data_IF_834549930334
#
_entry.id   IF_834549930334
#
_cell.length_a   1.000
_cell.length_b   1.000
_cell.length_c   1.000
_cell.angle_alpha   90.00
_cell.angle_beta   90.00
_cell.angle_gamma   90.00
#
_symmetry.space_group_name_H-M   'P 1'
#
loop_
_entity.id
_entity.type
_entity.pdbx_description
1 polymer ?
#
# COMPACT_ATOMS: atom_id res chain seq x y z
N UNK A 1 10.98 16.60 -27.85
CA UNK A 1 12.30 16.17 -27.03
C UNK A 1 11.87 15.32 -25.83
N UNK A 2 11.20 14.31 -26.07
CA UNK A 2 10.40 13.89 -24.97
C UNK A 2 10.79 11.90 -24.48
N UNK A 3 11.80 11.34 -25.83
CA UNK A 3 12.36 10.20 -25.33
C UNK A 3 13.26 10.14 -24.60
N UNK A 4 14.31 10.84 -24.04
CA UNK A 4 15.47 10.75 -23.47
C UNK A 4 14.53 10.75 -21.79
N UNK A 5 13.64 11.17 -21.39
CA UNK A 5 13.50 11.01 -20.17
C UNK A 5 12.67 10.15 -20.25
N UNK A 6 11.53 9.39 -20.76
CA UNK A 6 10.88 7.92 -21.17
C UNK A 6 11.66 6.88 -20.61
N UNK A 7 12.78 6.54 -21.26
CA UNK A 7 13.62 5.67 -21.60
C UNK A 7 14.19 5.64 -20.22
N UNK A 8 14.53 7.02 -19.85
CA UNK A 8 15.34 6.78 -17.84
C UNK A 8 14.38 6.95 -16.90
N UNK A 9 13.00 6.87 -17.15
CA UNK A 9 12.12 6.43 -16.35
C UNK A 9 11.81 4.93 -16.18
N UNK A 10 11.39 4.47 -17.63
CA UNK A 10 11.51 2.77 -17.60
C UNK A 10 12.71 1.78 -17.02
N UNK A 11 14.03 2.32 -17.21
CA UNK A 11 15.05 1.46 -16.77
C UNK A 11 15.17 1.92 -15.44
N UNK A 12 15.05 3.38 -14.77
CA UNK A 12 15.15 3.11 -13.70
C UNK A 12 13.83 2.08 -12.72
N UNK A 13 12.57 2.64 -13.08
CA UNK A 13 11.88 1.67 -12.80
C UNK A 13 11.54 0.18 -12.71
N UNK A 14 12.44 -0.19 -13.99
CA UNK A 14 12.79 -1.65 -14.08
C UNK A 14 13.56 -2.32 -13.30
N UNK A 15 14.96 -1.45 -13.24
CA UNK A 15 16.22 -1.74 -12.39
C UNK A 15 15.79 -1.68 -10.88
N UNK A 16 15.34 -0.64 -9.99
CA UNK A 16 14.58 -0.91 -9.07
C UNK A 16 13.78 -2.08 -8.49
N UNK A 17 12.54 -2.49 -9.30
CA UNK A 17 11.79 -3.20 -9.54
C UNK A 17 12.29 -4.47 -9.40
N UNK A 18 13.09 -5.21 -10.09
CA UNK A 18 13.69 -6.10 -10.34
C UNK A 18 14.25 -6.67 -9.18
N UNK A 19 15.71 -5.46 -8.55
CA UNK A 19 16.11 -5.85 -7.46
C UNK A 19 15.29 -5.46 -6.24
N UNK A 20 14.65 -5.24 -6.16
CA UNK A 20 13.63 -5.12 -4.75
C UNK A 20 12.83 -6.72 -4.53
N UNK A 21 12.79 -7.14 -6.12
CA UNK A 21 11.92 -7.84 -6.38
C UNK A 21 12.29 -9.02 -6.09
N UNK A 22 13.47 -9.61 -6.54
CA UNK A 22 14.51 -10.39 -6.51
C UNK A 22 14.53 -10.62 -5.18
N UNK A 23 14.98 -9.87 -3.96
CA UNK A 23 15.57 -9.79 -3.18
C UNK A 23 13.81 -10.38 -2.16
N UNK A 24 12.97 -10.08 -2.76
CA UNK A 24 11.24 -10.57 -2.25
C UNK A 24 11.30 -11.97 -2.07
N UNK A 25 11.11 -12.17 -3.83
CA UNK A 25 10.65 -13.25 -4.49
C UNK A 25 12.03 -14.46 -3.65
N UNK A 26 13.43 -13.63 -3.85
CA UNK A 26 14.44 -15.07 -3.43
C UNK A 26 14.11 -15.74 -1.76
N UNK A 27 13.71 -14.71 -0.94
CA UNK A 27 13.42 -14.90 0.29
C UNK A 27 12.56 -15.91 0.47
N UNK A 28 11.15 -15.09 -0.38
CA UNK A 28 10.14 -16.09 -0.13
C UNK A 28 10.95 -17.63 -0.82
N UNK A 29 10.98 -17.97 -1.73
CA UNK A 29 11.31 -19.37 -2.85
C UNK A 29 12.46 -19.89 -1.84
N UNK A 30 13.45 -19.29 -1.13
CA UNK A 30 14.61 -20.09 -0.11
C UNK A 30 13.96 -20.80 1.51
N UNK A 31 13.30 -19.64 1.68
CA UNK A 31 12.86 -20.18 3.24
C UNK A 31 11.42 -21.17 3.10
N UNK A 32 11.10 -21.14 1.81
CA UNK A 32 9.67 -22.18 1.28
C UNK A 32 10.39 -23.79 1.24
N UNK A 33 12.00 -23.86 1.01
CA UNK A 33 12.32 -24.83 0.13
C UNK A 33 12.73 -25.24 1.77
N UNK A 34 12.80 -24.95 2.68
CA UNK A 34 13.69 -25.13 4.33
C UNK A 34 12.12 -25.85 4.89
N UNK A 35 12.42 -27.26 5.12
CA UNK A 35 11.43 -28.23 6.04
C UNK A 35 11.99 -28.68 7.20
N UNK A 36 11.70 -28.37 8.27
CA UNK A 36 11.86 -28.65 9.25
C UNK A 36 11.59 -29.86 9.72
N UNK A 37 11.56 -30.87 9.64
CA UNK A 37 10.97 -32.17 10.09
C UNK A 37 11.50 -32.79 11.66
N UNK A 38 10.63 -32.21 12.92
CA UNK A 38 10.72 -32.95 13.62
C UNK A 38 10.08 -33.98 14.17
N UNK A 39 10.77 -34.98 14.74
CA UNK A 39 11.08 -36.79 14.87
C UNK A 39 9.61 -36.44 15.90
N UNK A 40 8.94 -37.92 15.60
CA UNK A 40 7.84 -38.34 16.53
C UNK A 40 8.63 -38.01 18.10
N UNK A 41 7.18 -38.09 18.99
CA UNK A 41 7.56 -37.84 20.78
C UNK A 41 8.35 -39.44 21.23
N UNK A 42 7.79 -40.34 21.00
CA UNK A 42 8.21 -41.96 21.26
C UNK A 42 9.88 -42.07 20.70
N UNK A 43 10.85 -40.98 20.18
CA UNK A 43 12.00 -41.63 20.09
C UNK A 43 12.96 -40.12 21.63
N UNK A 44 13.78 -40.78 21.84
CA UNK A 44 14.07 -40.29 23.26
C UNK A 44 15.89 -39.31 23.11
N UNK A 45 16.31 -39.37 21.95
CA UNK A 45 16.72 -38.66 21.01
C UNK A 45 16.70 -38.01 19.50
N UNK A 46 14.88 -37.02 19.79
CA UNK A 46 14.51 -36.73 18.70
C UNK A 46 15.85 -35.50 17.81
N UNK A 47 16.35 -36.05 16.79
CA UNK A 47 17.42 -34.74 16.08
C UNK A 47 16.45 -34.12 15.38
N UNK A 48 16.74 -32.93 15.13
CA UNK A 48 16.20 -31.77 14.30
C UNK A 48 16.45 -32.09 12.82
N UNK A 49 16.03 -33.05 11.76
CA UNK A 49 16.41 -32.73 10.55
C UNK A 49 16.04 -31.33 9.76
N UNK A 50 16.82 -31.05 9.07
CA UNK A 50 16.31 -29.53 8.24
C UNK A 50 16.57 -29.98 6.96
N UNK A 51 15.44 -30.28 5.70
CA UNK A 51 15.75 -30.68 4.14
C UNK A 51 15.14 -29.57 3.59
N UNK A 52 16.16 -29.86 2.39
CA UNK A 52 15.70 -28.81 1.39
C UNK A 52 14.63 -29.18 0.50
N UNK A 53 13.58 -29.08 0.02
CA UNK A 53 12.71 -29.13 -0.69
C UNK A 53 12.14 -28.37 -1.63
N UNK A 54 12.53 -28.40 -2.74
CA UNK A 54 12.37 -27.35 -3.83
C UNK A 54 10.42 -27.51 -4.31
N UNK A 55 9.94 -29.02 -4.43
CA UNK A 55 8.69 -28.55 -4.20
C UNK A 55 7.60 -28.22 -3.44
N UNK A 56 8.14 -27.52 -2.52
CA UNK A 56 7.60 -27.21 -1.22
C UNK A 56 7.35 -25.71 -2.07
N UNK A 57 8.42 -24.57 -2.94
CA UNK A 57 8.00 -23.38 -3.12
C UNK A 57 6.77 -22.98 -3.53
N UNK A 58 6.30 -23.76 -4.74
CA UNK A 58 4.98 -23.46 -5.38
C UNK A 58 3.57 -23.32 -4.35
N UNK A 59 3.53 -24.41 -3.78
CA UNK A 59 2.67 -24.21 -2.29
C UNK A 59 2.21 -23.47 -1.56
N UNK A 60 3.88 -22.70 -0.66
CA UNK A 60 3.96 -21.87 0.26
C UNK A 60 3.99 -20.49 -0.61
N UNK A 61 4.44 -20.11 -1.81
CA UNK A 61 3.78 -19.35 -2.55
C UNK A 61 2.52 -18.79 -2.90
N UNK A 62 1.98 -19.96 -3.03
CA UNK A 62 0.61 -20.04 -3.10
C UNK A 62 -0.54 -19.42 -1.52
N UNK A 63 0.04 -20.07 -0.99
CA UNK A 63 -0.24 -19.91 0.45
C UNK A 63 -0.08 -18.69 1.02
N UNK A 64 0.98 -17.37 0.97
CA UNK A 64 1.51 -16.46 1.20
C UNK A 64 0.74 -15.56 -0.20
N UNK A 65 -0.28 -15.64 -1.10
CA UNK A 65 -0.46 -15.35 -1.73
C UNK A 65 -1.95 -14.83 -1.45
N UNK A 66 -2.95 -16.20 -0.78
CA UNK A 66 -3.61 -16.10 -0.43
C UNK A 66 -4.73 -16.30 0.86
N UNK A 67 -3.82 -15.66 2.43
CA UNK A 67 -3.97 -15.61 3.44
C UNK A 67 -3.94 -14.10 4.09
N UNK A 68 -4.61 -13.82 4.68
CA UNK A 68 -4.80 -12.33 5.62
C UNK A 68 -5.65 -11.95 4.62
N UNK A 69 -5.77 -10.19 4.66
CA UNK A 69 -6.16 -9.61 4.00
C UNK A 69 -6.31 -10.19 2.25
N UNK A 70 -5.65 -10.85 1.92
CA UNK A 70 -5.45 -11.38 0.62
C UNK A 70 -6.86 -12.45 0.53
N UNK A 71 -7.35 -13.18 1.76
CA UNK A 71 -8.12 -14.02 1.30
C UNK A 71 -9.73 -13.10 1.67
N UNK A 72 -9.79 -12.35 2.47
CA UNK A 72 -10.73 -11.49 1.92
C UNK A 72 -11.20 -10.87 0.32
N UNK A 73 -10.17 -9.93 -0.10
CA UNK A 73 -10.42 -9.99 -1.27
C UNK A 73 -10.24 -10.77 -2.54
N UNK A 74 -9.52 -11.95 -2.07
CA UNK A 74 -9.82 -13.12 -2.99
C UNK A 74 -11.56 -13.58 -2.81
N UNK A 75 -12.08 -13.63 -1.73
CA UNK A 75 -13.42 -14.36 -1.36
C UNK A 75 -14.23 -13.11 -2.03
N UNK A 76 -14.11 -11.74 -2.16
CA UNK A 76 -14.67 -11.05 -2.92
C UNK A 76 -14.90 -11.21 -4.28
N UNK A 77 -13.78 -11.60 -4.97
CA UNK A 77 -13.33 -11.98 -5.90
C UNK A 77 -14.36 -13.15 -6.57
N UNK A 78 -14.42 -13.79 -5.67
CA UNK A 78 -15.00 -15.35 -6.71
C UNK A 78 -16.78 -15.29 -6.10
N UNK A 79 -16.96 -14.60 -4.67
CA UNK A 79 -18.42 -14.68 -4.70
C UNK A 79 -19.01 -13.56 -4.32
N UNK A 80 -18.48 -12.11 -4.41
CA UNK A 80 -18.48 -11.32 -3.95
C UNK A 80 -19.03 -11.00 -2.37
N UNK A 81 -19.52 -9.46 -2.11
CA UNK A 81 -20.11 -9.59 -0.77
C UNK A 81 -20.90 -10.27 0.05
N UNK A 82 -20.53 -10.54 1.10
CA UNK A 82 -21.31 -11.60 1.74
C UNK A 82 -22.71 -10.89 2.17
N UNK A 83 -23.67 -11.65 1.76
CA UNK A 83 -24.88 -11.19 1.86
C UNK A 83 -25.66 -11.85 2.92
N UNK A 84 -25.66 -10.81 3.94
CA UNK A 84 -26.86 -11.02 5.20
C UNK A 84 -27.11 -9.87 6.07
N UNK A 85 -28.00 -9.66 6.90
CA UNK A 85 -28.26 -8.51 7.55
C UNK A 85 -27.00 -8.04 8.49
N UNK A 86 -27.21 -6.41 8.17
CA UNK A 86 -25.61 -6.07 9.53
C UNK A 86 -25.85 -7.02 10.84
N UNK A 87 -25.10 -6.96 11.50
CA UNK A 87 -24.38 -7.57 12.79
C UNK A 87 -23.47 -7.27 13.24
N UNK A 88 -23.01 -7.10 14.60
CA UNK A 88 -21.59 -6.66 15.14
C UNK A 88 -20.89 -7.70 15.94
N UNK A 89 -21.55 -8.81 15.43
CA UNK A 89 -20.60 -10.08 16.21
C UNK A 89 -19.98 -11.20 15.48
N UNK A 90 -19.55 -10.85 13.87
CA UNK A 90 -19.12 -11.36 13.66
C UNK A 90 -18.40 -11.09 11.95
N UNK A 91 -16.75 -11.34 11.74
CA UNK A 91 -16.22 -10.53 11.00
C UNK A 91 -17.00 -10.93 9.64
N UNK A 92 -17.25 -9.90 8.46
CA UNK A 92 -17.68 -9.85 7.37
C UNK A 92 -16.40 -9.25 6.48
N UNK A 93 -17.09 -9.70 4.71
CA UNK A 93 -15.59 -8.86 3.94
C UNK A 93 -16.29 -7.37 3.58
N UNK A 94 -17.05 -6.96 4.43
CA UNK A 94 -17.72 -5.63 4.00
C UNK A 94 -16.33 -4.58 4.00
N UNK A 95 -15.15 -4.68 5.16
CA UNK A 95 -14.51 -3.93 5.01
C UNK A 95 -13.37 -3.52 4.08
N UNK A 96 -13.76 -4.30 2.85
CA UNK A 96 -12.35 -4.49 1.65
C UNK A 96 -13.25 -3.74 0.48
N UNK A 97 -12.35 -3.03 -0.11
CA UNK A 97 -12.84 -2.20 -1.39
C UNK A 97 -12.97 -3.03 -2.47
N UNK A 98 -13.74 -2.76 -3.53
CA UNK A 98 -14.30 -3.39 -4.75
C UNK A 98 -13.34 -3.46 -5.91
N UNK A 99 -12.57 -2.26 -5.60
CA UNK A 99 -11.49 -2.27 -7.06
C UNK A 99 -10.42 -3.14 -7.25
N UNK A 100 -9.54 -4.00 -6.26
CA UNK A 100 -9.01 -4.83 -6.08
C UNK A 100 -9.40 -6.07 -6.70
N UNK A 101 -10.14 -6.86 -5.92
CA UNK A 101 -11.56 -7.82 -6.38
C UNK A 101 -11.64 -7.51 -7.63
N UNK A 102 -12.84 -6.89 -7.76
CA UNK A 102 -12.96 -6.81 -9.62
C UNK A 102 -11.83 -6.89 -10.25
N UNK A 103 -10.67 -6.16 -10.37
CA UNK A 103 -9.46 -6.20 -11.16
C UNK A 103 -8.92 -8.43 -11.12
N UNK A 104 -8.97 -8.73 -10.11
CA UNK A 104 -8.67 -9.85 -9.77
C UNK A 104 -9.32 -11.02 -10.36
N UNK A 105 -11.15 -10.61 -10.16
CA UNK A 105 -12.00 -11.67 -11.25
C UNK A 105 -11.53 -11.38 -12.28
N UNK A 106 -11.92 -10.52 -13.14
CA UNK A 106 -11.47 -10.16 -14.86
C UNK A 106 -10.31 -10.93 -15.05
N UNK A 107 -9.05 -10.96 -14.28
CA UNK A 107 -8.05 -11.78 -14.83
C UNK A 107 -7.85 -13.38 -14.47
N UNK A 108 -8.74 -13.88 -13.12
CA UNK A 108 -9.08 -15.07 -13.13
C UNK A 108 -10.05 -15.76 -14.44
N UNK A 109 -11.15 -15.02 -14.45
CA UNK A 109 -11.65 -14.84 -15.78
C UNK A 109 -11.06 -15.79 -16.45
N UNK A 110 -9.82 -15.22 -16.87
CA UNK A 110 -9.26 -16.10 -18.36
C UNK A 110 -8.65 -17.09 -17.57
N UNK A 111 -8.88 -17.76 -16.87
CA UNK A 111 -8.34 -19.50 -16.50
C UNK A 111 -7.21 -19.44 -15.24
N UNK A 112 -6.61 -18.03 -15.37
CA UNK A 112 -4.92 -17.91 -14.11
C UNK A 112 -5.25 -18.39 -13.22
N UNK A 113 -4.66 -18.87 -12.33
CA UNK A 113 -4.97 -19.16 -11.10
C UNK A 113 -4.67 -18.06 -9.92
N UNK A 114 -5.73 -18.44 -9.09
CA UNK A 114 -5.79 -17.19 -8.01
C UNK A 114 -4.40 -16.80 -7.52
N UNK A 115 -3.95 -17.52 -7.13
CA UNK A 115 -2.78 -17.08 -6.52
C UNK A 115 -1.66 -16.51 -7.39
N UNK A 116 -1.11 -17.15 -8.79
CA UNK A 116 -0.76 -16.34 -9.83
C UNK A 116 -1.14 -15.50 -10.55
N UNK A 117 -2.32 -14.77 -10.37
CA UNK A 117 -2.89 -13.76 -11.12
C UNK A 117 -2.61 -12.82 -9.81
N UNK A 118 -3.14 -12.83 -8.69
CA UNK A 118 -2.90 -12.15 -7.59
C UNK A 118 -1.74 -11.20 -7.58
N UNK A 119 -0.54 -12.26 -7.48
CA UNK A 119 0.77 -11.85 -7.90
C UNK A 119 1.64 -10.86 -8.84
N UNK A 120 0.86 -11.66 -9.61
CA UNK A 120 0.65 -11.14 -11.38
C UNK A 120 0.60 -9.52 -11.14
N UNK A 121 -0.79 -9.01 -11.02
CA UNK A 121 -1.42 -7.93 -11.33
C UNK A 121 -0.72 -6.88 -10.37
N UNK A 122 -0.34 -7.34 -8.83
CA UNK A 122 0.16 -6.63 -8.51
C UNK A 122 2.00 -5.98 -8.27
N UNK A 123 2.28 -6.96 -8.74
CA UNK A 123 3.65 -7.04 -9.33
C UNK A 123 4.06 -5.98 -10.84
N UNK A 124 2.76 -6.16 -11.49
CA UNK A 124 2.46 -5.63 -12.90
C UNK A 124 2.14 -3.57 -12.67
N UNK A 125 1.40 -4.00 -11.25
CA UNK A 125 0.93 -2.70 -11.42
C UNK A 125 2.02 -2.04 -10.14
N UNK A 126 2.81 -2.79 -9.48
CA UNK A 126 4.00 -1.82 -8.94
C UNK A 126 5.08 -1.28 -9.53
N UNK A 127 5.26 -2.00 -10.83
CA UNK A 127 6.25 -1.34 -11.50
C UNK A 127 5.66 -0.59 -12.56
N UNK A 128 4.27 -0.50 -12.84
CA UNK A 128 3.63 0.75 -13.16
C UNK A 128 3.56 2.17 -12.41
N UNK A 129 3.18 2.08 -11.11
CA UNK A 129 3.21 2.73 -9.98
C UNK A 129 4.61 3.53 -10.08
N UNK A 130 5.73 2.78 -10.10
CA UNK A 130 7.09 3.24 -10.04
C UNK A 130 7.07 3.99 -11.19
N UNK A 131 7.19 3.35 -12.05
CA UNK A 131 7.02 4.16 -14.05
C UNK A 131 5.94 5.90 -13.64
N UNK A 132 4.82 5.55 -13.07
CA UNK A 132 4.37 6.51 -12.97
C UNK A 132 5.10 7.76 -12.33
N UNK A 133 5.22 6.91 -10.96
CA UNK A 133 5.93 8.16 -9.66
C UNK A 133 7.22 8.69 -10.40
N UNK A 134 7.94 8.24 -10.88
CA UNK A 134 9.12 8.65 -11.88
C UNK A 134 8.82 10.24 -12.56
N UNK A 135 7.63 9.44 -13.07
CA UNK A 135 7.08 10.66 -14.33
C UNK A 135 6.39 11.61 -13.58
N UNK A 136 5.42 11.35 -13.28
CA UNK A 136 5.18 12.64 -11.89
C UNK A 136 5.95 13.63 -11.37
N UNK A 137 7.29 12.75 -10.72
CA UNK A 137 7.78 13.35 -9.81
C UNK A 137 8.84 14.84 -10.79
N UNK A 138 8.98 14.14 -12.23
CA UNK A 138 9.60 14.61 -13.01
C UNK A 138 8.85 16.27 -13.87
N UNK A 139 7.61 15.85 -13.84
CA UNK A 139 6.94 16.51 -14.08
C UNK A 139 6.21 17.49 -13.35
N UNK A 140 6.07 17.41 -11.72
CA UNK A 140 6.23 18.70 -10.39
C UNK A 140 7.56 19.63 -10.59
N UNK A 141 7.80 19.07 -11.55
CA UNK A 141 9.46 19.83 -11.52
C UNK A 141 10.72 19.45 -10.13
N UNK A 142 10.66 18.37 -9.97
CA UNK A 142 12.03 17.88 -9.50
C UNK A 142 13.07 17.65 -10.60
N UNK A 143 14.28 17.28 -9.99
CA UNK A 143 15.35 16.76 -10.93
C UNK A 143 15.43 15.30 -11.22
N UNK A 144 16.15 14.88 -11.95
CA UNK A 144 16.24 13.18 -12.20
C UNK A 144 16.61 12.06 -11.23
N UNK A 145 17.69 12.94 -10.01
CA UNK A 145 18.35 12.04 -8.56
C UNK A 145 16.84 12.07 -7.58
N UNK A 146 16.40 12.84 -7.71
CA UNK A 146 15.33 13.25 -7.05
C UNK A 146 13.98 12.19 -6.96
N UNK A 147 13.74 12.01 -8.20
CA UNK A 147 12.94 11.00 -9.23
C UNK A 147 13.37 9.67 -8.72
N UNK A 148 14.67 9.71 -9.27
CA UNK A 148 15.49 7.88 -9.14
C UNK A 148 15.39 7.74 -7.68
N UNK A 149 15.68 8.52 -6.68
CA UNK A 149 15.70 8.28 -5.14
C UNK A 149 13.95 7.96 -4.44
N UNK A 150 13.16 8.71 -4.73
CA UNK A 150 12.06 8.23 -4.88
C UNK A 150 11.46 6.86 -5.01
N UNK A 151 11.86 6.42 -5.89
CA UNK A 151 11.65 5.20 -6.50
C UNK A 151 12.56 4.00 -5.41
N UNK A 152 13.84 4.19 -5.30
CA UNK A 152 14.76 3.49 -4.20
C UNK A 152 13.56 3.47 -3.32
N UNK A 153 13.13 4.68 -2.64
CA UNK A 153 12.60 4.46 -0.90
C UNK A 153 11.37 3.59 -1.38
N UNK A 154 10.87 3.95 -2.15
CA UNK A 154 9.25 3.15 -2.43
C UNK A 154 9.98 1.65 -3.06
N UNK A 155 10.71 1.06 -3.00
CA UNK A 155 11.00 -0.04 -3.44
C UNK A 155 11.41 -0.82 -3.10
N UNK A 156 12.63 -0.32 -1.84
CA UNK A 156 12.87 -0.70 -0.94
C UNK A 156 12.78 -0.40 0.87
N UNK A 157 11.46 0.39 0.82
CA UNK A 157 11.09 0.27 2.18
C UNK A 157 10.65 -0.93 3.14
N UNK A 158 11.04 -0.85 4.38
CA UNK A 158 10.65 -1.80 4.85
C UNK A 158 9.39 -2.89 4.65
N UNK A 159 8.32 -2.02 4.23
CA UNK A 159 7.41 -3.04 4.18
C UNK A 159 6.83 -2.88 2.32
N UNK A 160 7.89 -3.15 1.78
CA UNK A 160 7.71 -3.00 0.65
C UNK A 160 7.14 -4.69 -0.35
N UNK A 161 7.69 -5.95 0.63
CA UNK A 161 6.68 -6.64 0.08
C UNK A 161 4.88 -6.59 0.14
N UNK A 162 4.41 -5.62 0.99
CA UNK A 162 3.11 -5.52 0.57
C UNK A 162 2.66 -4.74 -0.91
N UNK A 163 3.62 -4.47 -1.71
CA UNK A 163 3.45 -4.37 -3.06
C UNK A 163 3.86 -5.52 -3.87
N UNK A 164 3.95 -6.76 -3.47
CA UNK A 164 4.04 -7.65 -3.76
C UNK A 164 2.97 -8.87 -3.85
N UNK A 165 2.36 -8.38 -2.48
CA UNK A 165 1.19 -9.28 -2.34
C UNK A 165 -0.10 -8.76 -3.24
N UNK A 166 -1.32 -9.94 -3.18
CA UNK A 166 -2.81 -9.31 -4.11
C UNK A 166 -3.60 -9.20 -3.14
N UNK A 167 -2.63 -7.41 -2.55
CA UNK A 167 -3.77 -6.16 -1.81
C UNK A 167 -3.68 -4.96 -2.78
N UNK A 168 -4.68 -4.07 -2.32
CA UNK A 168 -4.65 -2.62 -2.58
C UNK A 168 -3.14 -1.72 -3.07
N UNK A 169 -2.54 -2.18 -1.90
CA UNK A 169 -1.38 -1.05 -1.94
C UNK A 169 -0.78 -0.78 -3.60
N UNK A 170 -0.36 -1.36 -4.32
CA UNK A 170 -0.11 -1.22 -6.13
C UNK A 170 -0.55 -1.29 -6.62
N UNK A 171 -2.50 -0.99 -6.71
CA UNK A 171 -3.39 -0.77 -7.09
C UNK A 171 -3.75 1.01 -7.17
N UNK A 172 -3.80 1.31 -5.83
CA UNK A 172 -3.91 2.35 -5.14
C UNK A 172 -2.43 3.55 -5.57
N UNK A 173 -1.71 2.87 -5.16
CA UNK A 173 -0.63 3.61 -5.63
C UNK A 173 -0.54 4.44 -7.74
N UNK A 174 -0.69 3.16 -8.05
CA UNK A 174 -1.26 3.38 -10.25
C UNK A 174 -2.32 4.70 -9.94
N UNK A 175 -3.38 4.30 -9.45
CA UNK A 175 -4.50 5.22 -8.70
C UNK A 175 -4.16 6.45 -8.49
N UNK A 176 -4.00 6.50 -7.19
CA UNK A 176 -3.53 8.11 -6.54
C UNK A 176 -2.27 8.10 -7.90
N UNK A 177 -0.99 7.97 -8.10
CA UNK A 177 -0.45 8.53 -9.02
C UNK A 177 -0.46 9.05 -10.00
N UNK A 178 -1.21 8.35 -10.93
CA UNK A 178 -2.12 8.65 -12.41
C UNK A 178 -3.07 9.77 -12.32
N UNK A 179 -4.20 9.84 -11.15
CA UNK A 179 -4.79 10.74 -10.84
C UNK A 179 -4.55 12.36 -10.52
N UNK A 180 -2.64 12.67 -10.12
CA UNK A 180 -2.20 13.53 -10.44
C UNK A 180 -1.31 13.54 -11.54
N UNK A 181 -0.52 12.69 -12.48
CA UNK A 181 -0.12 13.01 -13.32
C UNK A 181 -1.15 13.25 -14.36
N UNK A 182 -2.55 12.80 -14.57
CA UNK A 182 -3.40 13.36 -15.71
C UNK A 182 -4.12 14.23 -15.24
N UNK A 183 -3.86 15.00 -14.08
CA UNK A 183 -4.36 16.01 -13.72
C UNK A 183 -3.36 17.10 -13.81
N UNK A 184 -2.39 16.81 -14.20
CA UNK A 184 -1.04 18.30 -14.51
C UNK A 184 -0.85 18.18 -16.00
N UNK A 185 -1.51 17.21 -16.89
CA UNK A 185 -1.36 17.22 -18.25
C UNK A 185 -2.57 17.36 -18.82
N UNK A 186 -3.93 18.03 -17.61
CA UNK A 186 -5.46 18.75 -18.14
C UNK A 186 -5.99 17.70 -18.99
N UNK A 187 -5.92 16.28 -18.56
CA UNK A 187 -6.72 15.03 -19.03
C UNK A 187 -7.63 15.02 -18.17
N UNK A 188 -9.01 15.99 -18.08
CA UNK A 188 -10.17 15.94 -16.64
C UNK A 188 -10.89 14.57 -16.71
N UNK A 189 -11.26 13.96 -18.27
CA UNK A 189 -11.92 12.47 -17.69
C UNK A 189 -11.33 11.51 -17.39
N UNK A 190 -10.05 11.22 -17.44
CA UNK A 190 -9.26 10.46 -17.29
C UNK A 190 -8.91 10.42 -15.60
N UNK A 191 -8.53 11.56 -15.28
CA UNK A 191 -8.43 12.07 -13.86
C UNK A 191 -10.05 11.98 -13.14
N UNK A 192 -10.98 11.87 -13.85
CA UNK A 192 -12.44 11.43 -12.99
C UNK A 192 -12.09 9.84 -13.02
N UNK A 193 -11.66 8.94 -13.92
CA UNK A 193 -12.11 7.74 -13.79
C UNK A 193 -11.03 6.95 -13.49
N UNK A 194 -9.68 7.68 -13.31
CA UNK A 194 -8.47 7.51 -12.04
C UNK A 194 -9.10 7.56 -10.95
N UNK A 195 -9.58 8.83 -10.58
CA UNK A 195 -9.85 9.25 -9.13
C UNK A 195 -10.92 8.48 -8.40
N UNK A 196 -12.04 7.94 -9.31
CA UNK A 196 -13.32 7.23 -8.91
C UNK A 196 -12.53 5.85 -9.04
N UNK A 197 -11.96 5.11 -9.38
CA UNK A 197 -11.31 3.64 -9.22
C UNK A 197 -10.73 3.43 -7.51
N UNK A 198 -9.30 5.28 -7.80
CA UNK A 198 -9.01 5.70 -6.35
C UNK A 198 -9.70 5.16 -5.24
N UNK A 199 -10.90 6.10 -5.15
CA UNK A 199 -12.11 6.04 -4.11
C UNK A 199 -12.75 4.63 -3.80
N UNK A 200 -13.18 3.84 -4.49
CA UNK A 200 -13.28 2.51 -4.80
C UNK A 200 -12.45 1.61 -4.64
N UNK A 201 -11.06 2.19 -4.01
CA UNK A 201 -9.80 0.96 -3.85
C UNK A 201 -9.50 1.60 -2.52
N UNK A 202 -10.04 2.47 -1.87
CA UNK A 202 -9.64 2.55 -0.59
C UNK A 202 -9.93 4.02 -0.41
N UNK A 203 -10.72 3.57 0.86
CA UNK A 203 -10.87 4.87 1.84
C UNK A 203 -9.92 6.55 1.93
N UNK A 204 -8.64 5.99 1.70
CA UNK A 204 -8.04 7.18 1.56
C UNK A 204 -7.94 7.74 -0.08
N UNK A 205 -8.56 7.03 -1.01
CA UNK A 205 -8.68 7.66 -2.28
C UNK A 205 -9.40 9.01 -2.33
N UNK A 206 -10.69 9.14 -1.16
CA UNK A 206 -11.61 10.10 -1.16
C UNK A 206 -11.05 11.56 -1.05
N UNK A 207 -9.49 11.44 -0.04
CA UNK A 207 -8.60 12.43 0.20
C UNK A 207 -7.88 13.12 -1.12
N UNK A 208 -8.07 12.62 -2.19
CA UNK A 208 -7.75 13.13 -3.35
C UNK A 208 -8.55 14.18 -3.91
N UNK A 209 -9.91 14.35 -3.73
CA UNK A 209 -10.59 15.69 -3.51
C UNK A 209 -10.53 17.04 -3.23
N UNK A 210 -9.84 17.20 -1.95
CA UNK A 210 -9.99 18.24 -1.29
C UNK A 210 -8.34 18.50 -1.70
N UNK A 211 -7.26 17.42 -2.09
CA UNK A 211 -5.78 17.71 -2.31
C UNK A 211 -6.01 18.58 -3.51
N UNK A 212 -6.55 17.68 -4.37
CA UNK A 212 -6.66 18.53 -5.90
C UNK A 212 -7.31 19.77 -6.36
N UNK A 213 -8.60 19.73 -5.08
CA UNK A 213 -8.62 20.89 -5.03
C UNK A 213 -7.84 22.20 -4.72
N UNK A 214 -6.91 21.99 -3.75
CA UNK A 214 -5.98 22.66 -2.95
C UNK A 214 -5.05 22.84 -4.05
N UNK A 215 -5.10 21.92 -4.73
CA UNK A 215 -4.00 22.29 -5.90
C UNK A 215 -3.39 22.18 -7.17
N UNK A 216 -5.18 22.87 -7.50
CA UNK A 216 -5.50 23.85 -8.59
C UNK A 216 -6.27 25.16 -8.08
N UNK A 217 -6.79 25.12 -6.81
CA UNK A 217 -7.04 26.28 -6.68
C UNK A 217 -6.42 27.62 -6.57
N UNK A 218 -5.26 28.21 -6.36
CA UNK A 218 -4.10 29.11 -7.10
C UNK A 218 -4.50 29.60 -8.40
N UNK A 219 -4.56 28.36 -9.64
CA UNK A 219 -4.61 28.72 -10.88
C UNK A 219 -6.71 28.53 -11.12
N UNK A 220 -7.49 28.83 -10.57
CA UNK A 220 -8.69 28.98 -10.75
C UNK A 220 -9.42 29.29 -11.47
N UNK A 221 -8.88 30.64 -12.24
CA UNK A 221 -9.48 31.87 -13.39
C UNK A 221 -9.06 30.89 -14.31
N UNK A 222 -8.26 29.72 -14.51
CA UNK A 222 -7.36 29.43 -16.08
C UNK A 222 -7.81 27.92 -16.23
N UNK A 223 -8.21 27.20 -15.07
CA UNK A 223 -8.87 25.86 -14.99
C UNK A 223 -10.10 25.72 -15.13
N UNK A 224 -10.04 24.62 -16.49
CA UNK A 224 -11.61 24.35 -16.80
C UNK A 224 -12.82 23.75 -15.82
N UNK A 225 -13.90 24.53 -16.13
CA UNK A 225 -14.95 24.19 -15.11
C UNK A 225 -14.89 22.22 -15.60
N UNK A 226 -14.02 21.37 -16.67
CA UNK A 226 -14.56 20.19 -16.83
C UNK A 226 -13.57 19.21 -15.32
N UNK A 227 -12.39 20.16 -15.02
CA UNK A 227 -11.53 19.45 -13.84
C UNK A 227 -12.41 19.85 -12.66
N UNK A 228 -13.40 20.56 -12.33
CA UNK A 228 -13.93 21.07 -11.26
C UNK A 228 -15.13 19.75 -11.08
N UNK A 229 -15.78 19.38 -12.12
CA UNK A 229 -16.56 18.58 -12.24
C UNK A 229 -15.99 17.40 -12.32
N UNK A 230 -15.09 16.48 -12.78
CA UNK A 230 -14.44 15.42 -12.41
C UNK A 230 -14.00 15.36 -11.22
N UNK A 231 -13.64 16.44 -10.31
CA UNK A 231 -13.24 16.00 -8.89
C UNK A 231 -14.31 16.26 -8.20
N UNK A 232 -15.55 16.60 -8.45
CA UNK A 232 -16.85 16.69 -7.53
C UNK A 232 -17.17 14.45 -8.13
N UNK A 233 -17.30 14.47 -9.20
CA UNK A 233 -17.43 13.21 -9.48
C UNK A 233 -16.75 11.89 -8.67
N UNK A 234 -15.68 12.37 -8.24
CA UNK A 234 -14.98 10.82 -8.13
C UNK A 234 -15.24 10.25 -6.98
N UNK A 235 -15.88 10.84 -6.15
CA UNK A 235 -16.54 9.88 -4.81
C UNK A 235 -17.50 9.14 -5.13
N UNK A 236 -18.21 9.05 -6.62
CA UNK A 236 -19.03 8.08 -7.00
C UNK A 236 -18.33 6.85 -6.91
N UNK A 237 -17.42 6.60 -7.18
CA UNK A 237 -16.99 5.31 -6.96
C UNK A 237 -17.08 4.82 -5.64
N UNK A 238 -16.80 5.90 -4.28
CA UNK A 238 -17.20 5.00 -2.98
C UNK A 238 -18.56 4.85 -2.93
N UNK A 239 -19.27 5.82 -3.72
CA UNK A 239 -20.73 5.80 -3.25
C UNK A 239 -21.35 4.68 -4.16
N UNK A 240 -20.85 3.96 -5.19
CA UNK A 240 -21.57 3.14 -5.80
C UNK A 240 -21.14 1.92 -5.08
N UNK A 241 -19.80 1.96 -4.29
CA UNK A 241 -19.23 0.63 -3.18
C UNK A 241 -20.40 0.86 -2.02
N UNK A 242 -20.82 1.82 -1.51
CA UNK A 242 -21.96 1.40 -0.20
C UNK A 242 -23.27 1.54 -0.84
N UNK A 243 -23.79 1.32 -1.51
CA UNK A 243 -24.47 1.43 -2.35
C UNK A 243 -24.68 -0.61 -2.73
N UNK A 244 -23.53 -0.98 -3.00
CA UNK A 244 -23.49 -2.33 -2.83
C UNK A 244 -23.29 -3.06 -1.40
N UNK A 245 -23.11 -2.36 -0.99
CA UNK A 245 -23.13 -3.13 0.69
C UNK A 245 -24.34 -2.83 1.39
N UNK A 246 -25.04 -1.65 0.92
CA UNK A 246 -26.48 -1.26 1.70
C UNK A 246 -27.31 -2.82 0.68
N UNK A 247 -27.22 -2.92 -0.07
CA UNK A 247 -28.08 -4.06 -0.93
C UNK A 247 -27.55 -5.84 -0.10
N UNK A 248 -26.81 -5.82 -0.11
CA UNK A 248 -26.18 -7.40 0.61
C UNK A 248 -26.39 -7.11 2.08
N UNK A 249 -26.21 -5.74 2.99
CA UNK A 249 -26.22 -5.92 4.07
C UNK A 249 -27.62 -5.26 5.14
N UNK A 250 -27.97 -4.29 3.92
CA UNK A 250 -29.11 -3.31 4.56
C UNK A 250 -28.20 -2.20 5.68
N UNK A 251 -26.76 -2.00 5.53
CA UNK A 251 -25.73 -1.19 6.51
C UNK A 251 -25.00 -0.17 5.17
N UNK A 252 -24.75 1.06 5.09
CA UNK A 252 -24.53 1.95 3.75
C UNK A 252 -23.20 1.84 4.53
N UNK A 253 -22.91 2.01 6.14
CA UNK A 253 -21.68 2.16 6.61
C UNK A 253 -21.05 0.91 7.26
N UNK A 254 -21.36 -0.34 6.69
CA UNK A 254 -20.67 -1.31 6.66
C UNK A 254 -19.14 -1.92 7.15
N UNK A 255 -18.91 -0.61 5.84
CA UNK A 255 -17.69 -1.05 5.50
C UNK A 255 -16.47 -0.46 7.16
N UNK A 256 -17.53 0.62 7.98
CA UNK A 256 -16.71 1.39 8.82
C UNK A 256 -16.85 0.61 10.25
N UNK A 257 -18.18 0.47 10.47
CA UNK A 257 -18.72 -0.44 11.29
C UNK A 257 -18.18 -1.70 12.10
N UNK A 258 -18.30 -2.68 10.79
CA UNK A 258 -17.08 -3.75 10.72
C UNK A 258 -15.93 -3.83 11.47
N UNK A 259 -15.34 -2.35 11.05
CA UNK A 259 -13.54 -2.50 11.53
C UNK A 259 -13.92 -2.47 12.92
N UNK A 260 -14.43 -2.52 13.95
CA UNK A 260 -14.70 -3.21 15.42
C UNK A 260 -14.43 -4.28 15.55
N UNK A 261 -15.07 -4.88 14.75
CA UNK A 261 -14.50 -6.64 14.87
C UNK A 261 -12.74 -6.87 15.02
N UNK A 262 -12.32 -6.13 14.25
CA UNK A 262 -10.80 -5.88 14.56
C UNK A 262 -9.98 -5.02 15.55
N UNK A 263 -11.08 -4.43 16.30
CA UNK A 263 -10.73 -3.70 17.33
C UNK A 263 -10.29 -2.18 17.51
N UNK A 264 -10.46 -2.10 16.15
CA UNK A 264 -10.38 -0.02 15.58
C UNK A 264 -11.83 0.43 15.66
N UNK A 265 -11.56 1.73 16.61
CA UNK A 265 -12.64 2.56 16.65
C UNK A 265 -12.18 3.71 16.54
N UNK A 266 -12.88 5.31 15.80
CA UNK A 266 -12.35 6.51 16.25
C UNK A 266 -11.78 6.87 17.46
N UNK A 267 -10.52 7.34 17.86
CA UNK A 267 -9.87 7.54 19.18
C UNK A 267 -8.54 8.31 18.66
N UNK A 268 -8.32 9.06 19.71
CA UNK A 268 -7.15 10.02 19.48
C UNK A 268 -5.81 8.92 19.87
N UNK A 269 -4.85 8.84 19.75
CA UNK A 269 -3.83 7.66 19.26
C UNK A 269 -2.81 8.07 20.83
N UNK A 270 -3.03 8.88 21.56
CA UNK A 270 -2.42 9.03 22.80
C UNK A 270 -2.03 7.87 23.14
N UNK A 271 -2.73 7.35 23.60
CA UNK A 271 -2.63 5.67 24.33
C UNK A 271 -1.52 5.14 23.67
N UNK A 272 -1.66 5.09 22.32
CA UNK A 272 -0.23 3.59 20.81
C UNK A 272 0.69 4.58 21.20
N UNK A 273 1.03 5.74 20.84
CA UNK A 273 1.96 6.65 20.80
C UNK A 273 2.27 6.42 22.48
N UNK A 274 1.76 6.46 23.55
CA UNK A 274 2.31 6.66 24.45
C UNK A 274 3.09 5.35 25.09
N UNK A 275 2.49 4.16 24.19
CA UNK A 275 3.07 2.61 24.89
C UNK A 275 4.72 2.90 24.30
N UNK A 276 4.45 3.71 22.66
CA UNK A 276 6.29 3.38 22.45
C UNK A 276 7.02 4.80 23.25
N UNK A 277 6.56 5.14 24.02
CA UNK A 277 7.38 6.53 24.84
C UNK A 277 7.46 6.13 25.89
N UNK A 278 7.04 5.51 26.51
CA UNK A 278 6.44 4.61 28.36
C UNK A 278 7.45 3.19 28.27
N UNK A 279 7.39 2.56 27.19
CA UNK A 279 7.38 1.24 27.22
C UNK A 279 8.15 0.66 26.09
N UNK A 280 9.27 1.32 25.51
CA UNK A 280 10.38 1.22 24.22
C UNK A 280 10.65 -0.34 24.44
N UNK A 281 10.84 -1.13 25.62
CA UNK A 281 11.44 -2.39 25.33
C UNK A 281 10.13 -3.20 24.51
N UNK A 282 9.00 -2.93 25.01
CA UNK A 282 7.94 -3.69 23.99
C UNK A 282 7.92 -3.57 22.64
N UNK A 283 8.61 -3.83 21.61
CA UNK A 283 8.75 -3.75 20.35
C UNK A 283 7.63 -4.24 19.59
N UNK A 284 6.89 -5.62 20.10
CA UNK A 284 5.64 -5.75 19.42
C UNK A 284 4.55 -6.45 19.93
N UNK A 285 3.03 -6.11 19.36
CA UNK A 285 2.03 -6.71 19.90
C UNK A 285 1.33 -7.00 18.29
N UNK A 286 1.53 -8.54 18.12
CA UNK A 286 0.62 -9.35 17.27
C UNK A 286 1.14 -8.24 15.78
N UNK A 287 0.92 -7.83 15.14
CA UNK A 287 1.32 -7.42 13.54
C UNK A 287 1.48 -5.78 13.83
N UNK A 288 2.01 -5.44 15.03
CA UNK A 288 2.87 -4.01 14.88
C UNK A 288 3.71 -3.76 15.85
N UNK A 289 4.71 -3.81 14.81
CA UNK A 289 6.48 -3.34 15.10
C UNK A 289 6.26 -2.08 15.07
N UNK A 290 6.19 -1.80 16.49
CA UNK A 290 5.26 -0.51 17.31
C UNK A 290 7.14 0.39 16.61
N UNK A 291 7.89 0.61 16.92
CA UNK A 291 8.56 1.67 16.63
C UNK A 291 8.81 1.72 14.61
N UNK A 292 8.97 0.60 14.41
CA UNK A 292 8.86 1.05 12.45
C UNK A 292 7.51 1.83 12.65
N UNK A 293 6.55 1.92 12.66
CA UNK A 293 5.11 2.44 12.79
C UNK A 293 5.33 3.40 13.17
N UNK A 294 5.77 3.83 14.29
CA UNK A 294 6.14 5.16 14.47
C UNK A 294 7.10 6.37 14.03
N UNK A 295 8.60 5.36 13.49
CA UNK A 295 9.13 6.45 12.81
C UNK A 295 8.90 6.41 11.60
N UNK A 296 7.98 5.67 10.51
CA UNK A 296 7.35 5.83 9.54
C UNK A 296 6.47 7.11 9.54
N UNK A 297 5.50 6.77 10.67
CA UNK A 297 4.68 8.26 10.93
C UNK A 297 5.03 9.00 11.07
N UNK A 298 6.28 9.52 11.85
CA UNK A 298 7.29 10.65 12.30
C UNK A 298 7.88 11.05 10.79
N UNK A 299 7.99 10.05 10.24
CA UNK A 299 9.13 10.32 8.94
C UNK A 299 8.03 11.28 7.49
N UNK A 300 6.34 10.64 7.65
CA UNK A 300 5.54 11.29 7.12
C UNK A 300 5.12 12.64 7.14
N UNK A 301 5.03 13.07 9.06
CA UNK A 301 4.83 13.89 9.45
C UNK A 301 5.57 15.02 8.72
N UNK A 302 6.93 14.88 8.95
CA UNK A 302 8.66 15.19 8.47
C UNK A 302 7.84 15.58 7.18
N UNK A 303 7.61 14.92 6.16
CA UNK A 303 7.53 14.95 4.72
C UNK A 303 6.68 15.89 4.47
N UNK A 304 5.03 15.50 4.82
CA UNK A 304 4.38 16.26 5.03
C UNK A 304 4.44 18.05 5.69
N UNK A 305 5.36 18.25 6.61
CA UNK A 305 5.78 19.66 6.75
C UNK A 305 6.76 20.81 5.68
N UNK A 306 7.63 19.40 5.30
CA UNK A 306 8.70 20.13 4.05
C UNK A 306 7.70 20.13 3.10
N UNK A 307 6.53 19.60 2.70
CA UNK A 307 5.95 19.56 1.57
C UNK A 307 4.93 21.23 1.86
N UNK A 308 4.47 21.35 3.02
CA UNK A 308 3.49 22.30 3.39
C UNK A 308 4.60 23.55 3.20
N UNK A 309 5.60 24.06 3.38
CA UNK A 309 6.53 25.09 3.34
C UNK A 309 6.37 25.51 2.03
N UNK A 310 5.97 25.01 0.99
CA UNK A 310 5.78 25.76 -0.18
C UNK A 310 4.82 25.53 -1.20
N UNK A 311 3.57 26.34 -1.66
CA UNK A 311 2.61 26.58 -1.66
C UNK A 311 2.09 26.06 -3.00
N UNK A 312 3.03 25.58 -3.99
CA UNK A 312 2.29 24.63 -4.90
C UNK A 312 2.99 23.57 -4.83
N UNK A 313 2.90 22.78 -3.22
CA UNK A 313 2.81 21.71 -2.46
C UNK A 313 1.71 21.19 -1.62
N UNK A 314 0.82 22.64 -1.40
CA UNK A 314 -0.29 22.05 -0.39
C UNK A 314 -1.18 21.01 -0.85
N UNK A 315 -1.30 20.56 -1.91
CA UNK A 315 -2.12 19.34 -2.51
C UNK A 315 -1.41 17.99 -1.85
N UNK A 316 -0.38 18.31 -1.89
CA UNK A 316 0.58 17.05 -1.56
C UNK A 316 0.72 16.77 -0.27
N UNK A 317 1.02 17.69 0.33
CA UNK A 317 1.08 17.63 1.41
C UNK A 317 -0.14 17.58 2.47
N UNK A 318 -1.81 17.86 2.11
CA UNK A 318 -2.75 17.69 2.27
C UNK A 318 -3.18 16.17 2.18
N UNK A 319 -2.97 15.89 0.96
CA UNK A 319 -3.20 14.09 0.58
C UNK A 319 -2.39 13.52 1.59
N UNK A 320 -0.98 13.84 1.83
CA UNK A 320 -0.08 12.55 2.91
C UNK A 320 -0.53 13.44 4.10
N UNK A 321 -0.92 14.17 4.62
CA UNK A 321 -0.97 14.49 5.61
C UNK A 321 -2.46 13.44 6.53
N UNK A 322 -3.62 13.76 5.86
CA UNK A 322 -5.14 12.99 5.81
C UNK A 322 -4.90 11.99 5.63
N UNK A 323 -4.18 11.26 4.79
CA UNK A 323 -3.51 9.47 4.45
C UNK A 323 -3.10 8.73 5.51
N UNK A 324 -2.21 9.79 6.41
CA UNK A 324 -1.34 9.52 7.87
C UNK A 324 -2.15 9.71 9.12
N UNK A 325 -3.03 10.77 8.66
CA UNK A 325 -3.73 10.84 10.21
C UNK A 325 -5.05 9.88 10.32
N UNK A 326 -5.33 9.01 9.20
CA UNK A 326 -6.76 8.22 9.15
C UNK A 326 -6.54 6.79 9.73
N UNK A 327 -5.56 6.47 9.50
CA UNK A 327 -4.82 5.26 9.97
C UNK A 327 -4.75 5.36 11.53
N UNK A 328 -4.02 6.68 11.86
CA UNK A 328 -3.86 6.74 12.79
C UNK A 328 -4.88 7.55 14.24
N UNK A 329 -6.21 7.36 13.72
CA UNK A 329 -6.86 7.83 14.32
C UNK A 329 -8.16 6.77 14.64
N UNK A 330 -7.17 5.30 14.39
CA UNK A 330 -8.03 4.33 14.72
C UNK A 330 -8.02 3.77 15.94
N UNK A 331 -6.84 4.33 16.85
CA UNK A 331 -7.10 3.72 18.07
C UNK A 331 -5.52 2.99 17.93
N UNK A 332 -5.05 2.01 16.54
CA UNK A 332 -3.85 1.51 16.47
C UNK A 332 -2.65 2.32 15.72
N UNK A 333 -1.35 1.33 16.00
CA UNK A 333 -0.15 2.03 15.32
C UNK A 333 -0.49 0.99 14.29
N UNK A 334 -1.01 -0.37 14.29
CA UNK A 334 -0.51 -1.26 13.19
C UNK A 334 -1.01 -1.00 11.85
N UNK A 335 0.15 -1.32 10.98
CA UNK A 335 0.76 -1.24 9.58
C UNK A 335 0.94 0.16 9.23
N UNK A 336 1.09 1.10 9.98
CA UNK A 336 0.98 2.49 9.91
C UNK A 336 2.15 2.85 8.99
N UNK A 337 3.08 2.13 9.09
CA UNK A 337 4.59 2.07 8.38
C UNK A 337 4.10 1.82 7.19
N UNK A 338 3.01 0.73 6.40
CA UNK A 338 2.59 0.11 5.29
C UNK A 338 1.54 1.09 4.64
N UNK A 339 0.66 1.70 5.50
CA UNK A 339 0.05 2.88 4.80
C UNK A 339 0.71 4.29 4.33
N UNK A 340 1.77 4.70 5.31
CA UNK A 340 2.70 5.47 5.04
C UNK A 340 3.39 5.47 4.05
N UNK A 341 4.01 4.58 3.43
CA UNK A 341 4.86 4.03 2.67
C UNK A 341 4.37 4.21 0.97
N UNK A 342 2.88 3.47 1.38
CA UNK A 342 1.66 3.83 -0.16
C UNK A 342 1.15 5.11 -0.15
N UNK A 343 1.69 6.37 0.34
CA UNK A 343 1.24 7.51 -0.24
C UNK A 343 2.85 8.03 -1.02
N UNK A 344 2.05 8.26 -1.71
CA UNK A 344 3.22 8.69 -3.14
C UNK A 344 4.13 9.92 -2.71
N UNK A 345 3.35 11.03 -1.81
CA UNK A 345 4.10 11.71 -1.83
C UNK A 345 5.15 11.87 -0.56
N UNK A 346 5.52 10.97 0.24
CA UNK A 346 6.52 10.64 1.11
C UNK A 346 7.67 10.29 0.41
N UNK A 347 7.36 9.13 -0.46
CA UNK A 347 8.44 9.20 -1.57
C UNK A 347 9.01 10.20 -2.48
N UNK A 348 8.47 11.26 -2.58
CA UNK A 348 8.95 12.23 -3.32
C UNK A 348 9.82 13.47 -2.20
N UNK A 349 8.99 13.52 -1.58
CA UNK A 349 10.01 14.39 -0.10
C UNK A 349 10.89 13.33 0.25
N UNK A 350 10.93 12.25 0.40
CA UNK A 350 12.14 11.55 0.93
C UNK A 350 13.34 11.50 -0.24
N UNK A 351 13.31 11.72 -1.26
CA UNK A 351 13.81 11.68 -2.43
C UNK A 351 14.93 13.13 -2.46
N UNK A 352 14.02 13.77 -1.99
CA UNK A 352 14.69 15.24 -1.60
C UNK A 352 15.32 15.28 -0.75
N UNK A 353 15.61 14.39 0.50
CA UNK A 353 15.98 14.65 2.03
C UNK A 353 17.42 13.64 1.91
N UNK A 354 17.39 12.97 0.88
CA UNK A 354 18.65 11.99 1.25
C UNK A 354 19.91 12.56 -0.30
N UNK A 355 20.07 13.69 -0.43
CA UNK A 355 20.97 14.29 -1.09
C UNK A 355 22.33 13.96 -0.63
N UNK A 356 22.67 13.90 0.50
CA UNK A 356 23.96 13.57 0.94
C UNK A 356 23.89 12.15 1.16
N UNK A 357 25.10 11.66 0.06
CA UNK A 357 25.55 9.82 0.05
C UNK A 357 25.36 9.24 0.91
N UNK A 358 26.07 9.64 1.98
CA UNK A 358 26.01 8.88 3.20
C UNK A 358 24.95 8.80 4.11
N UNK A 359 23.51 10.12 3.88
CA UNK A 359 22.21 9.61 4.91
C UNK A 359 21.71 8.70 3.97
N UNK A 360 21.75 8.66 2.57
CA UNK A 360 21.23 7.94 1.29
C UNK A 360 21.24 6.67 1.40
N UNK A 361 22.95 6.14 1.78
CA UNK A 361 23.37 4.58 1.49
C UNK A 361 22.99 3.85 2.96
N UNK A 362 22.76 5.26 4.04
CA UNK A 362 22.34 4.35 5.71
C UNK A 362 20.92 3.62 5.56
N UNK A 363 20.34 4.71 4.99
CA UNK A 363 18.47 4.64 4.46
C UNK A 363 18.54 3.76 3.70
N UNK A 364 19.03 2.97 2.81
CA UNK A 364 19.19 1.78 1.75
C UNK A 364 19.38 0.67 2.85
N UNK A 365 20.91 0.61 3.46
CA UNK A 365 21.57 -0.45 4.14
C UNK A 365 20.22 -0.43 5.55
N UNK A 366 19.49 0.39 5.91
CA UNK A 366 18.35 0.02 6.98
C UNK A 366 17.20 -0.67 6.28
N UNK A 367 17.27 -0.11 5.53
CA UNK A 367 15.91 -0.31 4.66
C UNK A 367 15.51 -1.60 4.42
N UNK A 368 16.18 -2.14 3.78
CA UNK A 368 16.82 -3.50 2.97
C UNK A 368 17.03 -4.54 4.15
N UNK A 369 17.67 -3.76 5.51
CA UNK A 369 17.67 -4.88 6.45
C UNK A 369 16.31 -5.09 6.80
N UNK A 370 15.86 -3.90 7.28
CA UNK A 370 14.42 -4.17 7.64
C UNK A 370 13.23 -5.12 6.69
N UNK A 371 13.60 -4.80 5.31
CA UNK A 371 12.80 -5.19 4.16
C UNK A 371 12.85 -7.02 4.24
N UNK A 372 14.20 -7.41 4.71
CA UNK A 372 14.65 -8.85 4.30
C UNK A 372 13.87 -9.44 5.90
N UNK A 373 13.84 -8.72 6.75
CA UNK A 373 13.22 -9.62 8.53
C UNK A 373 12.27 -9.49 8.16
N UNK A 374 11.62 -8.22 7.52
CA UNK A 374 10.02 -8.04 7.74
C UNK A 374 9.35 -8.95 6.28
N UNK A 375 10.02 -9.36 5.39
CA UNK A 375 9.67 -10.69 4.63
C UNK A 375 9.96 -11.74 4.98
N UNK A 376 10.63 -12.04 5.74
CA UNK A 376 11.03 -13.53 6.74
C UNK A 376 9.81 -13.52 7.41
N UNK A 377 9.68 -12.88 8.03
CA UNK A 377 8.60 -12.94 9.31
C UNK A 377 7.48 -12.90 9.29
N UNK A 378 6.83 -12.21 7.43
CA UNK A 378 5.82 -12.22 7.02
C UNK A 378 5.27 -13.70 6.74
N UNK A 379 6.39 -14.37 6.38
CA UNK A 379 6.43 -15.76 5.36
C UNK A 379 6.31 -16.81 6.92
N UNK A 380 6.96 -16.74 8.19
CA UNK A 380 6.69 -17.78 8.67
C UNK A 380 6.27 -17.40 9.55
N UNK A 381 5.11 -16.53 9.30
CA UNK A 381 3.70 -16.03 10.50
C UNK A 381 3.92 -15.69 11.38
N UNK A 382 5.43 -14.68 11.66
CA UNK A 382 6.01 -14.86 13.06
C UNK A 382 5.60 -13.62 13.30
N UNK A 383 4.16 -13.72 13.92
CA UNK A 383 3.19 -11.83 14.12
C UNK A 383 3.18 -11.00 13.31
N UNK A 384 4.22 -10.59 12.39
CA UNK A 384 4.23 -9.55 11.62
C UNK A 384 3.64 -9.81 10.33
N UNK A 385 2.54 -10.94 11.07
CA UNK A 385 1.58 -11.73 9.90
C UNK A 385 -1.42 -11.33 9.84
N UNK A 386 -2.31 -10.31 9.32
CA UNK A 386 -3.59 -9.80 8.86
C UNK A 386 -4.10 -9.06 10.01
N UNK A 387 -5.41 -8.22 9.73
CA UNK A 387 -6.40 -8.13 10.63
C UNK A 387 -7.52 -8.91 10.17
#
# INVERSE_FOLDING_TARGET
MYMPTFNRSLAASLCVFLLSRLIIFGIWSSVACINVVTPSIDEAFADVNIVIDADRVGPELRKIALYNDASWYYGIALNGYEARPFDKGRQANWAFFPAFPLLWRGVMATGMDAAVSGLLISNILFLLGLFLLHRLTLDIGHDLFVADRALMFLAFCPTSYFFSLPWTESLFLVLSVGTFLVMIKKHWELMFVLGACACACRLVGLFLVPSLLLYLWPQRGVISRKAWIAIAAMPLGFVAFTIVLWNDSGNFFAFSDIQQEWGRHLTIPYKSFGVVLIKPWFLASDWNLRPLNFVAFLGGCCACYWLARRPQNWGLALFLGLGLLAPALTGSLTSLARYSFALFPFAIAAGNAFKNPKLELSYIILSVTFLVLLTLAFQKQLAFAGA
#
